data_IF_334225554036
#
_entry.id   IF_334225554036
#
_cell.length_a   1.000
_cell.length_b   1.000
_cell.length_c   1.000
_cell.angle_alpha   90.00
_cell.angle_beta   90.00
_cell.angle_gamma   90.00
#
_symmetry.space_group_name_H-M   'P 1'
#
loop_
_entity.id
_entity.type
_entity.pdbx_description
1 polymer ?
#
# COMPACT_ATOMS: atom_id res chain seq x y z
N UNK A 1 30.01 -25.20 -40.88
CA UNK A 1 29.10 -25.60 -39.70
C UNK A 1 29.47 -24.75 -38.83
N UNK A 2 30.53 -24.78 -37.87
CA UNK A 2 30.98 -24.31 -36.40
C UNK A 2 30.23 -22.30 -36.76
N UNK A 3 30.95 -21.85 -38.06
CA UNK A 3 30.49 -20.63 -37.98
C UNK A 3 29.37 -20.28 -38.02
N UNK A 4 28.26 -21.06 -38.55
CA UNK A 4 26.95 -20.85 -38.90
C UNK A 4 25.96 -20.82 -37.27
N UNK A 5 26.82 -21.92 -36.42
CA UNK A 5 26.19 -21.46 -35.29
C UNK A 5 26.68 -20.45 -34.49
N UNK A 6 28.25 -19.77 -34.64
CA UNK A 6 28.48 -18.60 -33.64
C UNK A 6 27.67 -17.37 -34.48
N UNK A 7 27.03 -17.47 -35.76
CA UNK A 7 26.40 -16.44 -35.94
C UNK A 7 25.01 -16.80 -35.49
N UNK A 8 24.44 -17.60 -34.90
CA UNK A 8 22.53 -17.47 -35.07
C UNK A 8 22.38 -17.13 -33.37
N UNK A 9 23.71 -17.70 -32.15
CA UNK A 9 23.81 -17.33 -31.22
C UNK A 9 24.44 -15.70 -31.14
N UNK A 10 25.19 -15.30 -31.33
CA UNK A 10 25.59 -13.76 -31.71
C UNK A 10 23.91 -12.95 -32.00
N UNK A 11 23.47 -13.81 -33.21
CA UNK A 11 22.02 -13.12 -33.36
C UNK A 11 21.19 -12.97 -32.54
N UNK A 12 20.90 -14.34 -31.53
CA UNK A 12 20.23 -14.08 -30.89
C UNK A 12 20.56 -13.36 -29.47
N UNK A 13 21.89 -13.38 -28.99
CA UNK A 13 22.53 -12.48 -28.15
C UNK A 13 22.45 -11.05 -28.69
N UNK A 14 22.17 -10.69 -29.63
CA UNK A 14 21.79 -8.42 -29.59
C UNK A 14 20.69 -8.47 -29.62
N UNK A 15 19.36 -9.77 -30.08
CA UNK A 15 18.36 -9.71 -29.56
C UNK A 15 17.66 -9.49 -28.23
N UNK A 16 18.45 -10.85 -27.60
CA UNK A 16 17.97 -10.35 -26.46
C UNK A 16 18.34 -8.46 -25.40
N UNK A 17 19.76 -8.56 -25.72
CA UNK A 17 20.30 -7.09 -25.62
C UNK A 17 19.10 -5.95 -26.09
N UNK A 18 18.76 -6.45 -27.59
CA UNK A 18 17.71 -4.90 -27.69
C UNK A 18 15.99 -5.00 -26.98
N UNK A 19 15.89 -6.06 -26.57
CA UNK A 19 14.84 -6.23 -25.74
C UNK A 19 15.13 -5.70 -24.52
N UNK A 20 15.80 -6.17 -23.43
CA UNK A 20 16.12 -5.53 -22.54
C UNK A 20 16.56 -3.93 -22.65
N UNK A 21 17.20 -3.20 -23.71
CA UNK A 21 17.21 -2.03 -24.10
C UNK A 21 16.06 -1.22 -24.17
N UNK A 22 14.76 -2.33 -24.85
CA UNK A 22 13.10 -1.73 -25.16
C UNK A 22 12.82 -1.74 -23.50
N UNK A 23 12.97 -2.34 -22.65
CA UNK A 23 12.58 -2.93 -21.38
C UNK A 23 12.82 -1.84 -20.32
N UNK A 24 13.92 -1.18 -20.36
CA UNK A 24 14.84 -0.11 -20.03
C UNK A 24 14.37 1.37 -19.94
N UNK A 25 14.24 1.66 -21.80
CA UNK A 25 13.65 2.99 -21.89
C UNK A 25 12.06 3.00 -21.55
N UNK A 26 11.43 1.61 -21.63
CA UNK A 26 9.93 1.96 -21.05
C UNK A 26 9.58 2.02 -19.63
N UNK A 27 10.73 1.57 -18.72
CA UNK A 27 10.72 1.94 -17.43
C UNK A 27 11.15 3.34 -16.83
N UNK A 28 11.68 4.07 -17.95
CA UNK A 28 12.13 5.17 -17.68
C UNK A 28 11.07 5.88 -18.01
N UNK A 29 11.12 5.86 -19.42
CA UNK A 29 9.77 6.76 -19.90
C UNK A 29 8.33 6.57 -18.83
N UNK A 30 7.59 5.65 -18.07
CA UNK A 30 6.84 5.35 -17.20
C UNK A 30 7.20 5.95 -15.89
N UNK A 31 8.57 6.22 -15.32
CA UNK A 31 9.25 7.44 -14.22
C UNK A 31 9.19 8.54 -14.52
N UNK A 32 9.67 8.69 -15.86
CA UNK A 32 9.75 10.28 -16.27
C UNK A 32 8.08 10.35 -16.32
N UNK A 33 6.90 9.88 -17.03
CA UNK A 33 5.31 10.22 -17.14
C UNK A 33 5.07 10.53 -15.68
N UNK A 34 5.32 9.65 -14.57
CA UNK A 34 5.12 9.83 -13.11
C UNK A 34 5.47 11.20 -12.48
N UNK A 35 7.24 11.37 -12.72
CA UNK A 35 7.39 12.33 -12.30
C UNK A 35 6.69 14.16 -12.71
N UNK A 36 6.22 13.86 -14.10
CA UNK A 36 5.58 15.43 -14.75
C UNK A 36 4.13 15.33 -14.54
N UNK A 37 3.61 14.10 -13.89
CA UNK A 37 2.06 13.72 -14.09
C UNK A 37 1.63 13.89 -12.19
N UNK A 38 2.87 14.22 -11.23
CA UNK A 38 2.32 14.41 -9.84
C UNK A 38 1.12 15.34 -9.91
N UNK A 39 0.43 15.65 -8.83
CA UNK A 39 -0.71 16.95 -8.39
C UNK A 39 0.26 17.83 -8.06
N UNK A 40 -0.22 19.20 -8.55
CA UNK A 40 -0.05 20.14 -7.96
C UNK A 40 -0.70 20.56 -7.22
N UNK A 41 -0.49 20.23 -5.57
CA UNK A 41 -1.01 21.13 -4.82
C UNK A 41 -1.63 22.62 -4.70
N UNK A 42 -2.93 22.56 -4.74
CA UNK A 42 -2.81 24.12 -4.45
C UNK A 42 -2.67 25.05 -3.45
N UNK A 43 -3.12 26.43 -3.33
CA UNK A 43 -2.91 27.13 -2.66
C UNK A 43 -3.52 26.57 -0.86
N UNK A 44 -4.34 26.41 -1.35
CA UNK A 44 -5.44 26.00 -0.29
C UNK A 44 -5.28 24.82 0.08
N UNK A 45 -4.75 23.69 -0.74
CA UNK A 45 -4.54 22.67 0.31
C UNK A 45 -2.75 22.89 0.90
N UNK A 46 -1.88 24.42 0.44
CA UNK A 46 -0.76 24.09 1.02
C UNK A 46 -0.81 24.86 2.66
N UNK A 47 -1.92 25.55 2.29
CA UNK A 47 -2.72 26.43 3.65
C UNK A 47 -2.86 25.42 4.72
N UNK A 48 -3.71 24.71 4.12
CA UNK A 48 -4.45 23.62 5.09
C UNK A 48 -3.42 22.60 5.74
N UNK A 49 -2.50 22.11 5.08
CA UNK A 49 -1.95 21.15 4.96
C UNK A 49 -0.43 21.93 5.96
N UNK A 50 -0.32 23.35 6.12
CA UNK A 50 0.79 24.05 6.74
C UNK A 50 1.27 23.58 8.10
N UNK A 51 2.38 23.79 8.73
CA UNK A 51 2.69 23.66 9.41
C UNK A 51 1.82 24.20 11.16
N UNK A 52 1.51 25.38 10.83
CA UNK A 52 1.12 26.47 12.06
C UNK A 52 -0.40 25.82 12.14
N UNK A 53 -1.30 25.58 10.65
CA UNK A 53 -2.54 25.27 10.87
C UNK A 53 -2.57 23.37 11.84
N UNK A 54 -1.62 22.98 11.24
CA UNK A 54 -1.74 21.24 11.90
C UNK A 54 -1.32 21.53 13.52
N UNK A 55 -0.60 22.42 13.96
CA UNK A 55 -0.36 22.61 15.29
C UNK A 55 -1.26 23.46 15.69
N UNK A 56 -2.28 24.26 15.23
CA UNK A 56 -3.31 25.12 15.86
C UNK A 56 -4.38 24.35 16.46
N UNK A 57 -4.71 23.65 15.88
CA UNK A 57 -6.07 22.27 16.25
C UNK A 57 -5.30 21.31 17.31
N UNK A 58 -3.93 21.21 17.91
CA UNK A 58 -3.78 20.83 19.27
C UNK A 58 -3.94 21.22 20.57
N UNK A 59 -4.49 20.84 21.10
CA UNK A 59 -4.99 21.62 22.37
C UNK A 59 -4.30 20.64 23.38
N UNK A 60 -4.20 19.43 23.68
CA UNK A 60 -3.79 18.07 24.32
C UNK A 60 -2.44 17.61 24.10
N UNK A 61 -1.28 17.28 25.40
CA UNK A 61 -0.55 16.59 25.14
C UNK A 61 -0.56 15.01 24.27
N UNK A 62 0.28 14.89 23.38
CA UNK A 62 0.23 13.52 23.10
C UNK A 62 1.44 12.69 23.90
N UNK A 63 1.09 11.50 24.07
CA UNK A 63 1.71 10.27 24.31
C UNK A 63 2.23 9.71 23.64
N UNK A 64 3.88 9.25 23.33
CA UNK A 64 4.42 8.28 22.37
C UNK A 64 5.07 7.47 23.15
N UNK A 65 4.88 6.57 22.40
CA UNK A 65 6.35 4.83 22.85
C UNK A 65 6.65 4.37 21.97
N UNK A 66 7.77 4.30 21.74
CA UNK A 66 8.77 3.30 21.20
C UNK A 66 8.84 1.83 21.13
N UNK A 67 8.13 1.26 20.29
CA UNK A 67 7.83 -0.31 20.43
C UNK A 67 8.97 -0.86 19.53
N UNK A 68 9.77 -1.61 19.49
CA UNK A 68 11.50 -2.31 19.37
C UNK A 68 10.71 -3.52 18.63
N UNK A 69 10.60 -4.53 19.77
CA UNK A 69 10.02 -5.67 19.36
C UNK A 69 8.84 -6.44 18.26
N UNK A 70 9.58 -6.84 17.34
CA UNK A 70 8.18 -6.80 15.99
C UNK A 70 6.79 -7.82 16.75
N UNK A 71 7.17 -8.82 17.74
CA UNK A 71 6.05 -9.53 18.27
C UNK A 71 4.66 -8.71 18.88
N UNK A 72 5.83 -7.67 19.70
CA UNK A 72 4.54 -6.54 20.76
C UNK A 72 4.17 -5.28 19.91
N UNK A 73 4.92 -4.78 18.76
CA UNK A 73 4.77 -4.15 17.65
C UNK A 73 3.03 -5.03 17.02
N UNK A 74 3.31 -5.95 16.75
CA UNK A 74 1.69 -7.39 16.47
C UNK A 74 0.95 -7.06 17.42
N UNK A 75 1.25 -7.48 18.54
CA UNK A 75 0.37 -7.23 19.72
C UNK A 75 -0.65 -5.69 19.65
N UNK A 76 0.09 -4.85 19.89
CA UNK A 76 -0.43 -3.84 19.73
C UNK A 76 -1.43 -3.31 18.96
N UNK A 77 -0.79 -3.31 17.64
CA UNK A 77 -1.94 -3.70 16.45
C UNK A 77 -3.07 -4.10 16.99
N UNK A 78 -3.03 -5.17 17.25
CA UNK A 78 -3.84 -6.71 17.63
C UNK A 78 -4.94 -5.91 18.19
N UNK A 79 -4.25 -5.28 19.73
CA UNK A 79 -4.82 -4.62 20.70
C UNK A 79 -5.60 -3.38 19.78
N UNK A 80 -5.44 -2.33 19.52
CA UNK A 80 -6.09 -1.17 18.68
C UNK A 80 -7.03 -1.40 18.49
N UNK A 81 -7.22 -2.10 17.58
CA UNK A 81 -8.06 -3.38 16.43
C UNK A 81 -9.18 -3.71 17.01
N UNK A 82 -9.31 -4.39 18.30
CA UNK A 82 -9.78 -5.12 19.71
C UNK A 82 -10.52 -3.67 20.01
N UNK A 83 -10.00 -2.90 20.62
CA UNK A 83 -10.23 -1.99 21.59
C UNK A 83 -11.18 -0.87 20.46
N UNK A 84 -10.69 -0.46 19.20
CA UNK A 84 -11.70 0.09 18.33
C UNK A 84 -12.95 -0.08 18.35
N UNK A 85 -14.25 1.18 18.29
CA UNK A 85 -15.05 1.64 19.09
C UNK A 85 -16.32 2.02 17.81
N UNK A 86 -15.65 2.43 16.46
CA UNK A 86 -16.41 3.48 15.87
C UNK A 86 -15.93 3.70 14.78
N UNK A 87 -14.07 3.31 14.19
CA UNK A 87 -13.65 3.27 13.29
C UNK A 87 -11.51 3.19 13.13
N UNK A 88 -11.76 1.63 12.32
CA UNK A 88 -9.98 1.38 11.96
C UNK A 88 -10.05 2.36 10.58
N UNK A 89 -8.54 2.67 10.77
CA UNK A 89 -8.22 3.08 9.41
C UNK A 89 -6.89 2.51 9.14
N UNK A 90 -6.68 1.52 8.13
CA UNK A 90 -5.23 0.67 8.16
C UNK A 90 -4.85 1.20 6.73
N UNK A 91 -3.72 1.60 6.95
CA UNK A 91 -2.69 1.90 5.74
C UNK A 91 -1.40 0.93 5.21
N UNK A 92 -1.19 0.45 4.61
CA UNK A 92 -0.11 -0.40 4.13
C UNK A 92 0.38 -0.92 2.56
N UNK A 93 1.72 -0.91 2.77
CA UNK A 93 2.27 -1.04 1.81
C UNK A 93 2.12 -2.27 0.96
N UNK A 94 2.32 -3.45 2.00
CA UNK A 94 2.30 -5.15 1.58
C UNK A 94 1.09 -5.77 2.47
N UNK A 95 0.57 -6.11 2.05
CA UNK A 95 -0.18 -6.64 3.03
C UNK A 95 -0.68 -8.18 2.60
N UNK A 96 0.00 -9.23 3.32
CA UNK A 96 0.21 -10.73 3.28
C UNK A 96 -1.16 -11.07 4.02
N UNK A 97 -1.72 -12.47 3.51
CA UNK A 97 -2.29 -13.36 4.48
C UNK A 97 -0.85 -14.43 5.17
N UNK A 98 0.21 -14.26 5.37
CA UNK A 98 0.78 -14.89 6.45
C UNK A 98 0.43 -15.01 7.59
N UNK A 99 1.14 -15.65 8.51
CA UNK A 99 0.35 -15.97 10.29
C UNK A 99 0.17 -14.85 10.80
N UNK A 100 1.31 -13.56 10.63
CA UNK A 100 0.77 -12.44 11.43
C UNK A 100 -0.10 -11.34 10.64
N UNK A 101 -0.62 -11.44 9.09
CA UNK A 101 -1.67 -10.94 8.50
C UNK A 101 -3.06 -11.62 8.45
N UNK A 102 -3.06 -12.69 8.95
CA UNK A 102 -4.14 -13.42 9.47
C UNK A 102 -4.61 -13.18 10.65
N UNK A 103 -3.96 -13.37 11.72
CA UNK A 103 -3.98 -12.25 12.93
C UNK A 103 -4.43 -10.70 12.79
N UNK A 104 -4.35 -10.56 12.07
CA UNK A 104 -4.49 -9.21 11.82
C UNK A 104 -5.87 -8.49 11.15
N UNK A 105 -6.05 -9.95 9.86
CA UNK A 105 -7.24 -9.82 8.94
C UNK A 105 -8.53 -10.55 9.67
N UNK A 106 -8.09 -11.36 10.95
CA UNK A 106 -9.10 -11.98 12.17
C UNK A 106 -9.91 -10.41 12.63
N UNK A 107 -8.51 -9.51 13.40
CA UNK A 107 -9.27 -9.43 14.28
C UNK A 107 -9.99 -7.82 13.61
N UNK A 108 -9.76 -7.58 12.24
CA UNK A 108 -9.88 -6.50 11.81
C UNK A 108 -11.42 -6.65 11.18
N UNK A 109 -12.06 -8.38 10.68
CA UNK A 109 -13.41 -8.87 10.77
C UNK A 109 -14.07 -8.77 12.02
N UNK A 110 -13.46 -9.21 13.49
CA UNK A 110 -14.13 -8.97 14.60
C UNK A 110 -14.58 -7.87 14.81
N UNK A 111 -13.51 -6.51 14.50
CA UNK A 111 -14.10 -5.63 14.58
C UNK A 111 -15.24 -5.02 13.36
N UNK A 112 -15.56 -5.30 12.56
CA UNK A 112 -16.61 -5.07 11.67
C UNK A 112 -17.97 -5.54 12.19
N UNK A 113 -17.34 -6.82 12.74
CA UNK A 113 -18.45 -7.78 13.34
C UNK A 113 -19.40 -7.11 14.53
N UNK A 114 -18.77 -6.46 15.16
CA UNK A 114 -18.97 -5.34 16.25
C UNK A 114 -19.49 -4.07 15.89
N UNK A 115 -19.80 -3.83 14.75
CA UNK A 115 -19.94 -2.51 13.65
C UNK A 115 -19.46 -1.67 14.02
N UNK A 116 -18.19 -1.80 14.05
CA UNK A 116 -16.76 -0.68 13.54
C UNK A 116 -16.53 -0.37 12.00
N UNK A 117 -16.66 0.80 11.53
CA UNK A 117 -15.98 0.78 10.16
C UNK A 117 -14.46 0.43 10.29
N UNK A 118 -14.53 0.20 9.39
CA UNK A 118 -13.00 -0.95 8.67
C UNK A 118 -12.83 -0.25 7.88
N UNK A 119 -11.55 1.06 7.23
CA UNK A 119 -11.26 1.24 6.21
C UNK A 119 -9.95 0.92 5.85
N UNK A 120 -9.47 -0.29 4.86
CA UNK A 120 -8.37 -0.83 4.34
C UNK A 120 -7.63 0.04 3.40
N UNK A 121 -6.37 0.82 3.02
CA UNK A 121 -5.82 0.97 1.82
C UNK A 121 -4.71 0.11 1.43
N UNK A 122 -4.43 -0.27 0.49
CA UNK A 122 -3.33 -1.20 0.11
C UNK A 122 -2.58 -0.43 -1.12
N UNK A 123 -1.28 -0.58 -1.31
CA UNK A 123 -0.29 -0.66 -2.56
C UNK A 123 -0.97 -1.33 -4.02
N UNK A 124 -0.70 -0.61 -4.83
CA UNK A 124 -1.69 -1.39 -6.17
C UNK A 124 -1.30 -2.63 -6.33
N UNK A 125 0.22 -2.65 -6.47
CA UNK A 125 1.17 -3.99 -6.43
C UNK A 125 0.64 -5.03 -6.08
N UNK A 126 1.23 -4.55 -4.40
CA UNK A 126 0.23 -5.56 -3.70
C UNK A 126 -0.94 -6.19 -3.28
N UNK A 127 -1.57 -5.18 -3.03
CA UNK A 127 -3.38 -5.60 -4.08
C UNK A 127 -3.14 -6.36 -4.99
N UNK A 128 -2.94 -6.48 -5.94
CA UNK A 128 -2.98 -7.62 -7.32
C UNK A 128 -2.08 -8.97 -7.03
N UNK A 129 -1.01 -8.66 -6.29
CA UNK A 129 -0.37 -9.66 -6.44
C UNK A 129 -0.68 -10.82 -5.00
N UNK A 130 -0.85 -9.89 -4.09
CA UNK A 130 -1.97 -10.47 -2.71
C UNK A 130 -2.91 -10.82 -2.17
N UNK A 131 -4.00 -10.14 -2.56
CA UNK A 131 -5.21 -10.26 -2.59
C UNK A 131 -6.21 -10.92 -3.62
N UNK A 132 -5.93 -10.74 -4.77
CA UNK A 132 -6.84 -10.88 -5.46
C UNK A 132 -6.81 -12.63 -5.42
N UNK A 133 -8.04 -13.36 -5.49
CA UNK A 133 -8.62 -14.70 -5.08
C UNK A 133 -7.89 -14.92 -3.27
N UNK A 134 -7.80 -14.56 -2.94
CA UNK A 134 -7.45 -14.69 -1.71
C UNK A 134 -8.21 -14.85 -0.43
N UNK A 135 -8.84 -16.00 -0.01
CA UNK A 135 -10.52 -16.26 0.70
C UNK A 135 -10.03 -14.99 2.05
N UNK A 136 -9.06 -14.97 2.29
CA UNK A 136 -9.36 -13.98 3.92
C UNK A 136 -9.19 -12.66 3.12
N UNK A 137 -8.72 -11.70 2.49
CA UNK A 137 -9.01 -10.93 1.76
C UNK A 137 -10.44 -10.68 1.34
N UNK A 138 -11.23 -11.47 1.09
CA UNK A 138 -12.64 -11.45 0.08
C UNK A 138 -13.62 -11.80 1.56
N UNK A 139 -13.29 -12.45 2.91
CA UNK A 139 -14.19 -12.38 4.00
C UNK A 139 -13.72 -11.08 4.80
N UNK A 140 -12.89 -10.49 4.57
CA UNK A 140 -12.87 -8.89 5.05
C UNK A 140 -13.41 -8.32 4.64
N UNK A 141 -13.38 -8.29 2.99
CA UNK A 141 -14.36 -7.19 1.83
C UNK A 141 -15.79 -7.71 2.00
N UNK A 142 -16.45 -8.78 2.48
CA UNK A 142 -17.68 -9.42 2.83
C UNK A 142 -18.32 -8.45 3.89
N UNK A 143 -17.16 -8.64 4.88
CA UNK A 143 -17.76 -7.66 6.38
C UNK A 143 -18.76 -6.44 5.98
N UNK A 144 -19.47 -6.41 6.71
CA UNK A 144 -20.40 -5.04 6.85
C UNK A 144 -19.69 -3.85 7.23
N UNK A 145 -19.75 -2.46 6.91
CA UNK A 145 -18.81 -1.58 7.52
C UNK A 145 -17.42 -1.71 7.45
N UNK A 146 -16.78 -2.42 6.15
CA UNK A 146 -15.96 -2.66 5.66
C UNK A 146 -15.57 -1.99 4.00
N UNK A 147 -14.54 -1.37 4.02
CA UNK A 147 -13.67 -0.99 2.85
C UNK A 147 -13.01 -1.29 2.50
N UNK A 148 -12.02 -1.46 1.31
CA UNK A 148 -11.21 -2.14 0.93
C UNK A 148 -10.75 -1.20 -0.21
N UNK A 149 -9.62 -0.44 -0.46
CA UNK A 149 -9.17 0.20 -1.36
C UNK A 149 -7.75 -0.17 -2.28
N UNK A 150 -7.67 -0.04 -3.31
CA UNK A 150 -6.45 -0.26 -3.60
C UNK A 150 -5.95 0.93 -4.39
N UNK A 151 -4.74 1.94 -3.91
CA UNK A 151 -4.43 3.06 -4.41
C UNK A 151 -3.05 2.27 -5.65
N UNK A 152 -3.81 3.40 -6.66
CA UNK A 152 -2.87 3.39 -7.97
C UNK A 152 -3.21 1.46 -8.42
N UNK A 153 -4.30 1.13 -8.56
CA UNK A 153 -4.71 -0.17 -9.32
C UNK A 153 -3.99 -0.43 -10.28
N UNK A 154 -3.17 -1.45 -10.68
CA UNK A 154 -2.60 -1.94 -11.51
C UNK A 154 -3.88 -1.97 -12.90
N UNK A 155 -3.15 -1.03 -13.84
CA UNK A 155 -3.58 -0.95 -15.30
C UNK A 155 -2.63 -0.82 -16.60
N UNK A 156 -2.63 -2.15 -17.31
CA UNK A 156 -1.65 -2.62 -18.45
C UNK A 156 -1.47 -1.34 -19.35
N UNK A 157 -2.85 -0.72 -19.50
CA UNK A 157 -3.04 0.57 -20.37
C UNK A 157 -2.38 1.78 -19.59
N UNK A 158 -1.99 2.25 -18.44
CA UNK A 158 -1.47 2.86 -18.14
C UNK A 158 -0.11 2.46 -16.83
N UNK A 159 1.06 1.69 -17.49
CA UNK A 159 1.77 1.23 -16.96
C UNK A 159 2.26 2.22 -16.31
N UNK A 160 2.70 3.45 -16.31
CA UNK A 160 3.50 4.58 -15.52
C UNK A 160 2.53 4.71 -14.37
N UNK A 161 1.70 4.85 -14.16
CA UNK A 161 0.81 4.51 -12.90
C UNK A 161 1.27 3.14 -11.56
N UNK A 162 1.98 2.62 -12.25
CA UNK A 162 2.46 1.67 -10.87
C UNK A 162 3.76 2.07 -10.88
N UNK A 163 4.41 3.03 -11.22
CA UNK A 163 5.43 3.67 -10.59
C UNK A 163 5.72 4.46 -9.57
N UNK A 164 3.76 5.07 -9.12
CA UNK A 164 3.23 6.04 -7.91
C UNK A 164 2.91 5.35 -6.76
N UNK A 165 3.85 4.79 -5.96
CA UNK A 165 3.66 3.45 -4.89
C UNK A 165 3.25 4.34 -3.90
N UNK A 166 2.15 3.44 -2.75
CA UNK A 166 2.03 4.15 -1.27
C UNK A 166 3.15 3.47 -0.95
N UNK A 167 3.41 3.79 0.07
CA UNK A 167 4.34 3.25 1.22
C UNK A 167 4.64 3.37 2.30
N UNK A 168 3.07 3.80 2.65
CA UNK A 168 2.22 4.60 4.53
C UNK A 168 2.41 3.07 4.77
N UNK A 169 2.71 2.89 5.91
CA UNK A 169 2.00 1.77 7.23
C UNK A 169 1.64 2.15 8.69
N UNK A 170 0.47 2.61 8.78
CA UNK A 170 -0.32 2.93 9.61
C UNK A 170 -1.50 2.58 9.82
N UNK A 171 -1.87 2.50 10.97
CA UNK A 171 -3.51 1.96 11.66
C UNK A 171 -3.92 2.92 12.89
N UNK A 172 -4.67 3.32 12.34
CA UNK A 172 -5.34 4.18 13.03
C UNK A 172 -6.92 4.29 13.68
N UNK A 173 -7.05 4.23 14.97
CA UNK A 173 -8.42 3.33 15.51
C UNK A 173 -8.85 4.54 16.70
N UNK A 174 -10.12 5.20 15.88
CA UNK A 174 -10.93 6.01 16.45
C UNK A 174 -10.48 7.33 16.18
N UNK A 175 -9.76 7.86 15.47
CA UNK A 175 -8.64 9.23 15.06
C UNK A 175 -8.01 9.53 16.24
N UNK A 176 -8.34 8.84 17.04
CA UNK A 176 -7.78 9.20 19.01
C UNK A 176 -5.78 8.29 19.25
N UNK A 177 -5.69 6.79 18.61
CA UNK A 177 -4.54 6.30 18.83
C UNK A 177 -3.92 5.63 17.83
N UNK A 178 -2.98 5.74 17.29
CA UNK A 178 -2.07 5.00 15.74
C UNK A 178 -0.60 4.67 16.12
N UNK A 179 -0.48 3.55 15.53
CA UNK A 179 0.86 3.02 15.60
C UNK A 179 1.45 2.67 13.89
#
# INVERSE_FOLDING_TARGET
MRINRLKKVIKVFLIILAILLIIVIAIVGCALITYHKQPVLTEEDKEELSVDNIWKTRTEPEMAEVIEDNGDALLERIKLISNARDEIILSTFDFRADDSGKLILGALLDASERGVSVNVIVDGVSGFLRMNGNPYFEALAAGEGTSIKIYNKVNPLKPWKMMGRMHDKYLIADGKRYI
#
